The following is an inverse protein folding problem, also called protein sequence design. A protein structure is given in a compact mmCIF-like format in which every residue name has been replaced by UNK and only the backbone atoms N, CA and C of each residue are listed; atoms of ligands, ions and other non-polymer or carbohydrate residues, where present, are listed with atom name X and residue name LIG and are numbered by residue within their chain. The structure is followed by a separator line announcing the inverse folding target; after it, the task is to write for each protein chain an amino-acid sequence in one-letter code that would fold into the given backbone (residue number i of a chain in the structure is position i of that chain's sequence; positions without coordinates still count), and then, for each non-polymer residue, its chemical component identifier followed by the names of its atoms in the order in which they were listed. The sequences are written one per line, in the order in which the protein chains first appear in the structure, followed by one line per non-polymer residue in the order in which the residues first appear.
data_IF_305874231851
#
_entry.id   IF_305874231851
#
_cell.length_a   1.000
_cell.length_b   1.000
_cell.length_c   1.000
_cell.angle_alpha   90.00
_cell.angle_beta   90.00
_cell.angle_gamma   90.00
#
_symmetry.space_group_name_H-M   'P 1'
#
loop_
_entity.id
_entity.type
_entity.pdbx_description
1 polymer ?
#
# COMPACT_ATOMS: atom_id res chain seq x y z
N UNK A 1 -7.31 -11.02 -5.59
CA UNK A 1 -8.34 -10.19 -5.53
C UNK A 1 -8.43 -8.95 -6.10
N UNK A 2 -10.16 -8.58 -6.43
CA UNK A 2 -10.45 -7.51 -6.70
C UNK A 2 -10.09 -5.80 -5.55
N UNK A 3 -9.27 -5.43 -5.65
CA UNK A 3 -9.26 -4.15 -4.67
C UNK A 3 -9.76 -3.61 -4.65
N UNK A 4 -11.02 -2.87 -3.73
CA UNK A 4 -12.09 -2.62 -3.27
C UNK A 4 -11.57 -0.92 -2.26
N UNK A 5 -10.57 -1.19 -1.81
CA UNK A 5 -10.28 -0.01 -0.85
C UNK A 5 -8.83 -0.31 -0.77
N UNK A 6 -8.31 1.03 -0.46
CA UNK A 6 -6.90 1.07 -0.06
C UNK A 6 -6.23 2.36 0.82
N UNK A 7 -6.03 2.28 2.23
CA UNK A 7 -5.45 2.80 3.10
C UNK A 7 -4.09 2.42 3.45
N UNK A 8 -3.15 3.87 3.55
CA UNK A 8 -1.59 4.12 3.85
C UNK A 8 -1.75 4.85 4.60
N UNK A 9 -0.61 4.65 5.60
CA UNK A 9 -0.05 6.15 6.72
C UNK A 9 1.34 5.69 6.46
N UNK A 10 2.17 7.16 6.18
CA UNK A 10 3.45 7.07 6.30
C UNK A 10 4.64 6.40 5.31
N UNK A 11 3.24 5.74 4.23
CA UNK A 11 4.19 4.87 3.13
C UNK A 11 4.65 5.93 2.07
N UNK A 12 5.59 5.63 1.79
CA UNK A 12 6.74 6.38 0.64
C UNK A 12 6.07 8.31 0.87
N UNK A 13 5.96 8.38 -0.48
CA UNK A 13 5.01 10.22 0.01
C UNK A 13 3.97 10.45 0.70
N UNK A 14 3.12 9.42 0.69
CA UNK A 14 2.34 9.43 1.55
C UNK A 14 2.16 9.87 2.89
N UNK A 15 1.55 10.65 3.63
CA UNK A 15 1.50 10.66 5.21
C UNK A 15 0.27 10.01 5.57
N UNK A 16 -0.71 10.20 4.64
CA UNK A 16 -2.44 9.79 4.69
C UNK A 16 -2.75 9.34 3.03
N UNK A 17 -3.33 8.50 3.03
CA UNK A 17 -4.69 8.18 1.75
C UNK A 17 -5.25 6.99 2.54
N UNK A 18 -6.65 7.48 1.95
CA UNK A 18 -7.86 6.78 2.10
C UNK A 18 -8.83 6.87 0.94
N UNK A 19 -8.55 5.47 0.00
CA UNK A 19 -9.07 5.77 -1.27
C UNK A 19 -10.14 4.21 -1.57
N UNK A 20 -11.11 4.62 -2.05
CA UNK A 20 -12.42 3.71 -2.46
C UNK A 20 -12.30 3.35 -3.77
N UNK A 21 -11.99 1.92 -4.53
CA UNK A 21 -11.71 1.79 -6.02
C UNK A 21 -13.27 1.60 -6.13
N UNK A 22 -14.08 1.97 -7.26
CA UNK A 22 -15.00 1.89 -7.96
C UNK A 22 -14.61 0.42 -9.11
N UNK A 23 -15.21 -0.25 -9.36
CA UNK A 23 -15.12 -1.03 -10.45
C UNK A 23 -14.84 -0.79 -11.48
N UNK A 24 -13.58 -1.27 -12.37
CA UNK A 24 -13.50 -0.99 -13.38
C UNK A 24 -11.89 -0.59 -13.95
N UNK A 25 -11.55 0.93 -14.94
CA UNK A 25 -10.65 1.21 -15.23
C UNK A 25 -10.46 2.25 -14.09
N UNK A 26 -9.11 2.59 -13.17
CA UNK A 26 -8.58 3.42 -12.28
C UNK A 26 -7.52 4.11 -12.72
N UNK A 27 -7.80 5.53 -13.15
CA UNK A 27 -6.82 6.19 -14.11
C UNK A 27 -6.02 7.11 -12.30
N UNK A 28 -4.79 6.73 -12.34
CA UNK A 28 -4.36 7.35 -10.97
C UNK A 28 -3.38 8.19 -12.27
N UNK A 29 -3.77 9.52 -11.55
CA UNK A 29 -3.22 11.02 -12.89
C UNK A 29 -2.37 12.00 -11.83
N UNK A 30 -1.86 12.94 -12.73
CA UNK A 30 -0.98 14.23 -11.67
C UNK A 30 0.57 14.21 -12.11
N UNK A 31 1.30 15.42 -11.81
CA UNK A 31 2.34 15.70 -11.68
C UNK A 31 3.50 14.72 -11.87
N UNK A 32 4.98 14.62 -12.06
CA UNK A 32 6.06 13.48 -11.21
C UNK A 32 5.98 14.17 -10.49
N UNK A 33 6.48 13.23 -9.52
CA UNK A 33 6.84 12.93 -8.14
C UNK A 33 5.50 12.78 -7.05
N UNK A 34 4.47 13.02 -7.89
CA UNK A 34 2.89 13.08 -6.69
C UNK A 34 2.85 11.92 -6.11
N UNK A 35 3.45 10.93 -6.13
CA UNK A 35 3.15 9.49 -5.41
C UNK A 35 2.21 9.03 -6.29
N UNK A 36 2.03 8.82 -7.69
CA UNK A 36 1.37 7.99 -8.68
C UNK A 36 1.64 6.45 -8.79
N UNK A 37 3.36 6.38 -8.39
CA UNK A 37 3.82 4.91 -8.80
C UNK A 37 3.81 4.27 -7.27
N UNK A 38 3.87 5.22 -6.33
CA UNK A 38 4.01 4.68 -4.99
C UNK A 38 2.45 4.34 -4.36
N UNK A 39 1.31 4.90 -5.15
CA UNK A 39 0.34 3.83 -4.98
C UNK A 39 0.16 2.74 -5.40
N UNK A 40 0.61 2.21 -6.65
CA UNK A 40 1.07 0.86 -7.25
C UNK A 40 1.42 0.61 -6.57
N UNK A 41 2.68 0.47 -6.31
CA UNK A 41 3.78 0.06 -5.39
C UNK A 41 2.70 -0.36 -4.24
N UNK A 42 2.41 0.71 -3.34
CA UNK A 42 1.98 0.08 -2.14
C UNK A 42 0.42 -1.24 -2.22
N UNK A 43 -0.27 -0.94 -3.48
CA UNK A 43 -1.06 -2.12 -4.03
C UNK A 43 -0.06 -3.51 -4.12
N UNK A 44 1.30 -3.31 -4.42
CA UNK A 44 1.79 -4.55 -5.08
C UNK A 44 2.45 -5.38 -3.66
N UNK A 45 2.79 -4.24 -2.68
CA UNK A 45 3.63 -4.70 -1.51
C UNK A 45 2.04 -4.87 -0.63
N UNK A 46 1.42 -4.61 -0.80
CA UNK A 46 0.03 -5.11 0.45
C UNK A 46 -0.89 -6.77 -0.27
N UNK A 47 -0.27 -6.68 -1.73
CA UNK A 47 -1.22 -8.05 -1.89
C UNK A 47 -0.08 -8.73 -2.43
N UNK A 48 1.32 -8.99 -2.67
CA UNK A 48 2.06 -9.89 -2.61
C UNK A 48 3.35 -10.02 -1.94
N UNK A 49 3.44 -8.81 -1.00
CA UNK A 49 4.27 -8.96 0.47
C UNK A 49 5.56 -8.07 0.66
N UNK A 50 5.52 -8.06 -1.05
CA UNK A 50 7.13 -6.93 -1.24
C UNK A 50 7.40 -6.09 -1.92
N UNK A 51 8.05 -5.31 -1.55
CA UNK A 51 8.57 -3.82 -2.99
C UNK A 51 9.21 -4.26 -4.04
N UNK A 52 8.61 -4.18 -5.65
CA UNK A 52 8.94 -4.44 -6.58
C UNK A 52 10.23 -3.42 -7.43
N UNK A 53 10.84 -2.47 -6.38
CA UNK A 53 11.51 -1.65 -6.64
C UNK A 53 12.61 -1.72 -5.58
N UNK A 54 12.78 -2.21 -4.48
CA UNK A 54 13.30 -2.41 -3.19
C UNK A 54 13.39 -3.62 -2.47
N UNK A 55 14.71 -4.03 -1.88
CA UNK A 55 14.12 -4.83 -0.78
C UNK A 55 14.63 -4.09 0.80
N UNK A 56 14.69 -3.20 0.90
CA UNK A 56 15.08 -2.40 2.14
C UNK A 56 13.59 -1.92 2.41
N UNK A 57 12.86 -2.41 3.25
CA UNK A 57 11.39 -2.09 4.31
C UNK A 57 11.58 -0.61 4.35
N UNK A 58 12.71 -0.38 5.16
CA UNK A 58 13.31 1.22 5.28
C UNK A 58 12.52 2.20 4.53
N UNK A 59 12.77 1.39 3.44
CA UNK A 59 12.83 2.74 2.12
C UNK A 59 11.07 2.99 2.02
N UNK A 60 10.12 1.66 2.33
CA UNK A 60 9.14 1.85 2.20
C UNK A 60 8.45 2.79 3.54
N UNK A 61 9.09 3.35 4.23
CA UNK A 61 8.47 4.14 5.60
C UNK A 61 9.03 5.55 4.97
N UNK A 62 7.97 6.29 4.87
CA UNK A 62 8.12 7.92 5.01
C UNK A 62 8.92 8.36 5.94
N UNK A 63 9.80 8.98 5.00
CA UNK A 63 10.65 9.92 5.23
C UNK A 63 10.17 10.76 7.02
N UNK A 64 11.48 10.78 7.81
CA UNK A 64 10.99 11.04 9.70
C UNK A 64 10.01 10.33 10.13
N UNK A 65 9.46 9.13 9.56
CA UNK A 65 8.57 8.29 9.79
C UNK A 65 9.04 7.28 10.66
N UNK A 66 8.68 6.27 12.18
CA UNK A 66 9.26 4.95 12.51
C UNK A 66 8.35 4.12 12.15
N UNK A 67 7.39 4.58 11.10
CA UNK A 67 6.26 3.02 10.73
C UNK A 67 5.59 3.64 9.46
N UNK A 68 5.38 2.49 8.61
CA UNK A 68 4.34 2.15 7.80
C UNK A 68 3.09 1.52 7.76
N UNK A 69 1.72 1.60 7.63
CA UNK A 69 0.95 0.89 7.24
C UNK A 69 -0.01 1.04 6.10
N UNK A 70 0.07 -0.32 5.30
CA UNK A 70 -0.33 -0.55 4.10
C UNK A 70 -1.92 -1.16 4.39
N UNK A 71 -3.19 -0.94 4.09
CA UNK A 71 -4.11 -1.61 4.24
C UNK A 71 -5.23 -2.18 2.85
N UNK A 72 -5.37 -3.22 2.40
CA UNK A 72 -6.04 -3.28 1.52
C UNK A 72 -7.48 -3.89 1.82
N UNK A 73 -8.51 -3.76 1.16
CA UNK A 73 -9.74 -4.78 1.24
C UNK A 73 -9.81 -5.27 -0.19
N UNK A 74 -10.68 -6.41 -0.41
CA UNK A 74 -11.51 -5.96 -1.93
C UNK A 74 -11.77 -8.01 -1.64
N UNK A 75 -12.08 -8.21 -2.60
CA UNK A 75 -13.00 -9.36 -2.99
C UNK A 75 -12.15 -10.90 -3.96
N UNK A 76 -12.28 -12.01 -3.49
CA UNK A 76 -11.79 -13.30 -4.39
C UNK A 76 -12.85 -13.76 -4.57
N UNK A 77 -13.68 -13.71 -5.72
CA UNK A 77 -14.90 -14.26 -6.05
C UNK A 77 -15.99 -13.87 -4.78
N UNK A 78 -17.17 -14.64 -4.54
CA UNK A 78 -17.87 -14.19 -2.99
C UNK A 78 -17.00 -13.82 -2.05
N UNK A 79 -15.64 -13.74 -1.92
CA UNK A 79 -15.43 -13.94 -0.47
C UNK A 79 -14.51 -12.47 -0.47
N UNK A 80 -14.71 -11.82 1.01
CA UNK A 80 -14.56 -10.80 1.24
C UNK A 80 -12.97 -10.96 1.97
N UNK A 81 -12.04 -10.31 1.47
CA UNK A 81 -10.77 -10.57 1.68
C UNK A 81 -9.76 -8.82 2.45
N UNK A 82 -9.31 -9.01 3.65
CA UNK A 82 -8.33 -7.94 4.03
C UNK A 82 -7.11 -8.37 3.97
N UNK A 83 -6.14 -7.09 3.54
CA UNK A 83 -4.40 -7.52 3.98
C UNK A 83 -4.06 -5.94 4.79
N UNK A 84 -3.30 -6.32 5.45
CA UNK A 84 -2.58 -5.45 6.21
C UNK A 84 -1.31 -5.60 6.20
N UNK A 85 -0.26 -5.17 6.01
CA UNK A 85 1.03 -5.04 5.98
C UNK A 85 1.69 -3.82 6.99
N UNK A 86 2.37 -3.79 8.36
CA UNK A 86 3.15 -2.95 8.95
C UNK A 86 4.43 -3.29 8.66
N UNK A 87 5.26 -2.12 8.39
CA UNK A 87 6.33 -1.87 8.35
C UNK A 87 7.08 -0.85 9.40
N UNK A 88 8.14 -1.53 10.40
CA UNK A 88 8.69 -0.40 11.36
C UNK A 88 10.20 -0.48 11.02
N UNK A 89 11.21 0.57 11.11
CA UNK A 89 12.25 0.69 11.07
C UNK A 89 12.76 -0.33 11.90
N UNK A 90 13.92 -0.66 11.53
CA UNK A 90 15.01 -2.19 12.38
C UNK A 90 14.08 -3.03 13.07
N UNK A 91 12.68 -3.10 12.19
CA UNK A 91 12.08 -4.27 12.52
C UNK A 91 11.35 -5.24 11.10
N UNK A 92 11.21 -6.60 11.57
CA UNK A 92 10.87 -7.33 10.95
C UNK A 92 9.28 -6.92 10.06
N UNK A 93 9.10 -6.98 8.75
CA UNK A 93 7.86 -6.85 8.39
C UNK A 93 6.63 -7.59 9.07
N UNK A 94 5.60 -6.91 9.66
CA UNK A 94 4.62 -7.93 9.68
C UNK A 94 3.23 -7.85 8.94
N UNK A 95 2.68 -8.91 8.25
CA UNK A 95 1.30 -8.74 7.80
C UNK A 95 0.19 -10.23 8.53
N UNK A 96 -0.94 -9.59 8.13
CA UNK A 96 -2.20 -9.66 8.67
C UNK A 96 -3.27 -9.97 7.29
N UNK A 97 -4.26 -11.05 7.67
CA UNK A 97 -5.45 -11.09 6.77
C UNK A 97 -6.81 -10.82 7.14
#
# INVERSE_FOLDING_TARGET
MIAESVSLRSFRSYERLDLDLDPGLVLATGPNGAGKTNLLEALHVGTQGFSPRTRADRQLVRFGADAARIAVTGARGDVRVGVEVKLEVDSPKHASL
#
